data_IF_225535990225
#
_entry.id   IF_225535990225
#
_cell.length_a   1.000
_cell.length_b   1.000
_cell.length_c   1.000
_cell.angle_alpha   90.00
_cell.angle_beta   90.00
_cell.angle_gamma   90.00
#
_symmetry.space_group_name_H-M   'P 1'
#
loop_
_entity.id
_entity.type
_entity.pdbx_description
1 polymer ?
#
# COMPACT_ATOMS: atom_id res chain seq x y z
N UNK A 1 16.75 2.40 -54.52
CA UNK A 1 16.67 3.41 -53.10
C UNK A 1 15.00 2.60 -52.04
N UNK A 2 15.05 1.71 -51.36
CA UNK A 2 13.99 1.44 -50.59
C UNK A 2 13.45 2.66 -49.80
N UNK A 3 12.47 2.99 -49.86
CA UNK A 3 11.38 3.30 -48.66
C UNK A 3 10.38 2.51 -48.07
N UNK A 4 10.53 2.73 -46.61
CA UNK A 4 9.48 1.44 -46.26
C UNK A 4 8.49 2.02 -45.58
N UNK A 5 6.99 2.01 -45.66
CA UNK A 5 6.19 2.43 -45.13
C UNK A 5 5.84 1.78 -43.37
N UNK A 6 5.35 3.06 -43.12
CA UNK A 6 5.23 2.39 -40.88
C UNK A 6 4.46 1.43 -41.33
N UNK A 7 4.79 0.52 -39.91
CA UNK A 7 3.89 -0.70 -39.86
C UNK A 7 2.71 0.22 -38.48
N UNK A 8 1.22 -0.02 -39.14
CA UNK A 8 0.27 -0.03 -38.11
C UNK A 8 -0.05 -1.29 -37.14
N UNK A 9 0.13 -1.15 -36.03
CA UNK A 9 0.03 -2.16 -35.15
C UNK A 9 -1.33 -2.64 -34.85
N UNK A 10 -2.57 -2.35 -35.69
CA UNK A 10 -3.86 -1.95 -34.93
C UNK A 10 -4.84 -3.57 -35.43
N UNK A 11 -4.60 -4.43 -35.84
CA UNK A 11 -5.14 -5.31 -36.54
C UNK A 11 -4.84 -6.88 -36.04
N UNK A 12 -3.59 -7.60 -35.59
CA UNK A 12 -3.27 -8.73 -35.19
C UNK A 12 -4.19 -9.15 -33.42
N UNK A 13 -5.15 -8.61 -33.04
CA UNK A 13 -5.50 -8.99 -31.39
C UNK A 13 -6.72 -9.78 -31.85
N UNK A 14 -7.80 -10.40 -32.71
CA UNK A 14 -8.76 -10.73 -32.88
C UNK A 14 -8.98 -11.80 -33.59
N UNK A 15 -8.52 -12.71 -32.55
CA UNK A 15 -9.02 -14.57 -32.41
C UNK A 15 -8.18 -15.09 -31.36
N UNK A 16 -8.45 -15.44 -30.29
CA UNK A 16 -8.21 -16.90 -29.53
C UNK A 16 -9.48 -16.72 -28.17
N UNK A 17 -10.94 -16.74 -28.67
CA UNK A 17 -11.86 -16.99 -27.28
C UNK A 17 -11.55 -18.44 -27.20
N UNK A 18 -11.16 -19.27 -26.40
CA UNK A 18 -11.49 -20.15 -25.80
C UNK A 18 -12.22 -20.30 -24.56
N UNK A 19 -13.42 -21.18 -24.51
CA UNK A 19 -14.25 -20.98 -23.12
C UNK A 19 -13.52 -22.39 -22.01
N UNK A 20 -13.78 -21.77 -20.60
CA UNK A 20 -13.51 -22.78 -19.60
C UNK A 20 -14.64 -22.51 -19.03
N UNK A 21 -15.55 -23.81 -18.85
CA UNK A 21 -16.47 -23.99 -18.23
C UNK A 21 -16.47 -23.88 -16.83
N UNK A 22 -17.40 -23.72 -15.79
CA UNK A 22 -17.98 -23.35 -14.55
C UNK A 22 -17.05 -24.06 -13.32
N UNK A 23 -16.73 -24.16 -12.58
CA UNK A 23 -16.37 -25.54 -11.58
C UNK A 23 -17.25 -25.00 -10.63
N UNK A 24 -18.70 -25.45 -10.96
CA UNK A 24 -19.90 -25.65 -9.88
C UNK A 24 -19.41 -25.59 -7.90
N UNK A 25 -19.60 -24.63 -7.24
CA UNK A 25 -19.91 -25.13 -5.79
C UNK A 25 -19.05 -24.08 -4.72
N UNK A 26 -19.16 -22.99 -5.43
CA UNK A 26 -18.93 -21.91 -4.15
C UNK A 26 -19.51 -20.15 -3.95
N UNK A 27 -20.90 -20.38 -3.79
CA UNK A 27 -21.80 -18.79 -3.79
C UNK A 27 -21.00 -18.16 -2.69
N UNK A 28 -20.13 -17.05 -2.48
CA UNK A 28 -19.62 -15.82 -1.90
C UNK A 28 -20.28 -14.77 -2.08
N UNK A 29 -21.75 -14.26 -1.10
CA UNK A 29 -22.08 -13.59 -1.00
C UNK A 29 -21.35 -12.54 -0.11
N UNK A 30 -20.88 -11.43 -0.17
CA UNK A 30 -20.10 -10.20 0.18
C UNK A 30 -21.13 -9.06 0.16
N UNK A 31 -21.50 -9.08 1.46
CA UNK A 31 -22.67 -8.09 1.40
C UNK A 31 -22.10 -7.06 2.52
N UNK A 32 -21.30 -5.61 1.96
CA UNK A 32 -20.33 -4.58 2.52
C UNK A 32 -21.70 -3.85 3.24
N UNK A 33 -21.51 -3.72 4.31
CA UNK A 33 -22.35 -2.47 5.51
C UNK A 33 -21.74 -2.38 6.58
N UNK A 34 -21.32 -1.38 6.96
CA UNK A 34 -20.83 -1.16 8.35
C UNK A 34 -19.61 -1.25 9.13
N UNK A 35 -19.14 -0.32 9.74
CA UNK A 35 -17.98 -0.53 10.64
C UNK A 35 -18.01 -0.98 11.70
N UNK A 36 -17.60 -2.49 11.57
CA UNK A 36 -16.99 -3.29 12.83
C UNK A 36 -16.08 -4.38 12.42
N UNK A 37 -15.03 -3.87 12.53
CA UNK A 37 -13.87 -4.35 12.18
C UNK A 37 -13.53 -5.45 13.20
N UNK A 38 -14.15 -6.80 13.62
CA UNK A 38 -13.81 -7.82 14.12
C UNK A 38 -14.31 -9.16 14.00
N UNK A 39 -14.13 -9.30 13.04
CA UNK A 39 -14.44 -11.34 13.10
C UNK A 39 -12.87 -11.59 12.36
N UNK A 40 -12.28 -12.49 13.57
CA UNK A 40 -11.22 -13.46 13.30
C UNK A 40 -12.07 -14.85 12.75
N UNK A 41 -11.35 -15.24 11.48
CA UNK A 41 -12.60 -16.10 10.85
C UNK A 41 -11.30 -17.39 11.28
N UNK A 42 -11.54 -17.97 12.63
CA UNK A 42 -10.90 -19.27 13.27
C UNK A 42 -11.59 -20.16 12.74
N UNK A 43 -10.78 -21.43 11.49
CA UNK A 43 -11.41 -22.33 11.13
C UNK A 43 -10.35 -23.43 12.45
N UNK A 44 -11.58 -24.05 13.49
CA UNK A 44 -10.26 -25.21 14.12
C UNK A 44 -11.06 -26.31 13.78
N UNK A 45 -10.43 -27.08 13.13
CA UNK A 45 -10.37 -28.79 13.28
C UNK A 45 -10.68 -29.38 14.72
N UNK A 46 -11.95 -29.93 15.00
CA UNK A 46 -12.09 -30.77 16.29
C UNK A 46 -11.26 -32.23 16.23
N UNK A 47 -10.50 -32.13 17.46
CA UNK A 47 -9.15 -33.10 17.49
C UNK A 47 -9.17 -33.24 19.42
N UNK A 48 -9.14 -34.62 19.68
CA UNK A 48 -9.68 -35.24 20.76
C UNK A 48 -8.72 -34.41 21.85
N UNK A 49 -9.47 -34.78 23.52
CA UNK A 49 -9.12 -34.09 24.47
C UNK A 49 -7.50 -35.31 25.29
N UNK A 50 -7.06 -34.06 25.63
CA UNK A 50 -5.62 -34.90 26.31
C UNK A 50 -4.58 -33.45 26.32
N UNK A 51 -4.18 -33.19 27.31
CA UNK A 51 -3.29 -31.39 27.34
C UNK A 51 -2.17 -31.43 26.99
N UNK A 52 -1.65 -30.28 26.71
CA UNK A 52 -1.06 -29.47 27.93
C UNK A 52 -1.21 -28.21 27.80
N UNK A 53 -0.95 -27.57 29.12
CA UNK A 53 -1.08 -26.37 29.57
C UNK A 53 -1.19 -25.07 28.97
N UNK A 54 -2.07 -23.91 28.90
CA UNK A 54 -1.75 -22.23 28.39
C UNK A 54 -0.46 -21.87 28.09
N UNK A 55 0.44 -22.21 29.03
CA UNK A 55 1.57 -21.22 29.17
C UNK A 55 2.53 -21.79 28.17
N UNK A 56 2.30 -22.71 27.11
CA UNK A 56 3.53 -22.80 26.59
C UNK A 56 3.43 -23.36 25.03
N UNK A 57 2.32 -22.73 24.10
CA UNK A 57 2.26 -23.08 23.45
C UNK A 57 2.17 -21.85 22.32
N UNK A 58 3.71 -21.58 21.79
CA UNK A 58 3.74 -20.35 20.70
C UNK A 58 3.22 -21.30 19.51
N UNK A 59 2.39 -20.92 18.82
CA UNK A 59 1.59 -21.56 17.75
C UNK A 59 2.99 -21.73 16.88
N UNK A 60 2.65 -22.94 15.91
CA UNK A 60 4.25 -23.62 15.13
C UNK A 60 4.39 -22.79 14.36
N UNK A 61 4.08 -21.65 13.70
CA UNK A 61 3.95 -21.01 12.58
C UNK A 61 3.78 -19.46 12.92
N UNK A 62 4.90 -18.86 11.81
CA UNK A 62 5.33 -17.51 12.06
C UNK A 62 3.76 -16.53 11.11
N UNK A 63 3.85 -15.65 12.28
CA UNK A 63 2.38 -14.94 11.46
C UNK A 63 2.93 -13.20 11.65
N UNK A 64 3.09 -13.15 9.91
CA UNK A 64 3.37 -12.25 9.05
C UNK A 64 2.26 -11.06 9.11
N UNK A 65 1.81 -9.97 9.38
CA UNK A 65 1.18 -9.22 8.75
C UNK A 65 1.62 -8.19 7.32
N UNK A 66 0.98 -7.97 6.83
CA UNK A 66 1.33 -7.49 5.70
C UNK A 66 0.22 -5.83 4.98
N UNK A 67 -0.74 -5.84 6.02
CA UNK A 67 -1.52 -4.78 5.67
C UNK A 67 -1.05 -3.86 6.88
N UNK A 68 -0.46 -2.84 7.48
CA UNK A 68 -0.37 -2.07 8.51
C UNK A 68 0.17 -0.72 7.90
N UNK A 69 -0.40 0.24 8.20
CA UNK A 69 0.13 1.53 8.06
C UNK A 69 0.72 2.34 9.00
N UNK A 70 1.72 3.42 8.43
CA UNK A 70 2.41 4.06 9.08
C UNK A 70 1.91 5.43 9.00
N UNK A 71 1.96 6.89 9.94
CA UNK A 71 1.83 7.68 9.52
C UNK A 71 3.44 8.82 10.45
N UNK A 72 4.27 8.95 9.63
CA UNK A 72 5.79 9.55 9.80
C UNK A 72 5.56 10.54 10.16
N UNK A 73 6.09 11.34 10.83
CA UNK A 73 5.79 13.05 11.16
C UNK A 73 6.86 13.73 10.09
N UNK A 74 8.11 12.66 9.90
CA UNK A 74 9.16 13.32 8.61
C UNK A 74 8.43 13.62 7.42
N UNK A 75 7.26 13.16 7.24
CA UNK A 75 6.77 13.63 6.21
C UNK A 75 5.56 14.86 5.86
N UNK A 76 5.81 15.38 7.02
CA UNK A 76 4.44 16.22 7.08
C UNK A 76 4.82 17.93 6.56
N UNK A 77 4.19 18.49 5.85
CA UNK A 77 4.22 19.48 5.19
C UNK A 77 5.47 19.07 3.86
N UNK A 78 5.91 18.34 3.81
CA UNK A 78 6.77 17.78 2.69
C UNK A 78 6.23 17.64 1.23
N UNK A 79 5.03 17.62 0.86
CA UNK A 79 4.13 17.49 0.17
C UNK A 79 3.61 19.28 -0.86
N UNK A 80 4.23 19.86 0.50
CA UNK A 80 3.80 21.72 0.19
C UNK A 80 2.78 21.87 0.36
N UNK A 81 1.90 22.37 -0.13
CA UNK A 81 0.43 23.09 -0.31
C UNK A 81 -0.80 21.68 0.36
N UNK A 82 -0.14 20.45 -0.34
CA UNK A 82 -0.81 19.24 -0.22
C UNK A 82 -0.61 18.22 1.19
N UNK A 83 0.27 19.27 2.49
CA UNK A 83 0.43 18.57 3.66
C UNK A 83 1.60 17.10 3.20
N UNK A 84 1.04 16.13 4.19
CA UNK A 84 0.07 15.78 5.45
C UNK A 84 0.30 17.13 6.47
N UNK A 85 -0.72 17.45 7.27
CA UNK A 85 -0.48 17.85 8.00
C UNK A 85 -1.29 16.95 9.43
N UNK A 86 -1.05 17.30 10.48
CA UNK A 86 -1.68 17.07 11.78
C UNK A 86 -1.44 18.48 12.91
N UNK A 87 -2.47 18.67 13.27
CA UNK A 87 -2.76 19.63 13.77
C UNK A 87 -3.62 19.29 15.18
N UNK A 88 -3.30 19.85 16.41
CA UNK A 88 -4.22 19.92 17.81
C UNK A 88 -4.38 20.58 18.20
N UNK A 89 -5.52 20.93 18.67
CA UNK A 89 -6.31 22.44 19.30
C UNK A 89 -7.37 21.92 19.88
N UNK A 90 -7.78 22.58 21.27
CA UNK A 90 -8.54 22.21 22.38
C UNK A 90 -9.07 20.69 22.55
N UNK A 91 -8.26 20.32 22.13
CA UNK A 91 -8.15 18.49 22.28
C UNK A 91 -8.86 17.88 21.40
N UNK A 92 -8.96 18.58 20.03
CA UNK A 92 -9.22 17.84 18.30
C UNK A 92 -8.06 17.39 17.87
N UNK A 93 -7.68 16.56 17.30
CA UNK A 93 -7.18 16.41 16.21
C UNK A 93 -7.17 16.40 14.67
N UNK A 94 -6.63 17.01 13.79
CA UNK A 94 -7.33 17.07 12.34
C UNK A 94 -5.97 16.48 11.94
N UNK A 95 -6.13 15.78 10.82
CA UNK A 95 -5.39 15.39 9.89
C UNK A 95 -5.69 15.82 8.16
N UNK A 96 -4.67 16.60 7.45
CA UNK A 96 -5.23 17.16 6.78
C UNK A 96 -4.27 16.84 5.19
N UNK A 97 -4.83 16.28 4.37
CA UNK A 97 -4.15 16.26 3.00
C UNK A 97 -4.85 16.98 1.77
N UNK A 98 -4.12 17.69 1.30
CA UNK A 98 -4.88 18.82 0.28
C UNK A 98 -6.00 19.55 1.01
N UNK A 99 -7.37 19.30 0.34
CA UNK A 99 -8.34 20.36 1.06
C UNK A 99 -9.63 19.12 1.73
N UNK A 100 -8.73 17.78 1.06
CA UNK A 100 -9.81 16.99 2.36
C UNK A 100 -8.99 16.88 3.86
N UNK A 101 -10.18 17.00 5.25
CA UNK A 101 -9.67 17.31 6.73
C UNK A 101 -10.22 16.26 7.35
N UNK A 102 -9.75 15.55 8.17
CA UNK A 102 -10.88 14.13 8.57
C UNK A 102 -10.11 14.08 10.38
N UNK A 103 -11.17 14.48 11.02
CA UNK A 103 -10.87 14.24 12.73
C UNK A 103 -10.51 13.21 13.12
N UNK A 104 -9.08 12.45 13.73
CA UNK A 104 -8.76 11.48 13.99
C UNK A 104 -7.21 11.62 14.63
N UNK A 105 -6.76 11.06 15.60
CA UNK A 105 -6.33 11.19 16.71
C UNK A 105 -4.98 9.98 16.07
N UNK A 106 -3.64 11.16 15.30
CA UNK A 106 -3.01 9.91 14.82
C UNK A 106 -1.93 9.31 16.38
N UNK A 107 -1.28 10.87 16.85
CA UNK A 107 0.00 10.43 18.12
C UNK A 107 -0.81 9.59 19.20
N UNK A 108 0.44 9.08 19.58
CA UNK A 108 -0.42 8.17 20.66
C UNK A 108 -0.94 6.70 20.34
N UNK A 109 -0.99 6.17 18.87
CA UNK A 109 -2.17 5.47 18.38
C UNK A 109 -0.77 4.34 17.90
N UNK A 110 -1.17 3.15 17.37
CA UNK A 110 0.24 2.82 16.58
C UNK A 110 0.49 3.02 15.39
N UNK A 111 -0.18 3.86 14.65
CA UNK A 111 -0.27 4.62 13.42
C UNK A 111 1.12 5.42 13.43
N UNK A 112 1.44 6.00 14.79
CA UNK A 112 2.62 6.56 15.25
C UNK A 112 3.34 5.92 16.49
N UNK A 113 2.71 5.69 17.19
CA UNK A 113 3.67 5.13 18.29
C UNK A 113 4.09 3.69 18.08
N UNK A 114 5.48 3.70 17.73
CA UNK A 114 5.88 2.06 17.43
C UNK A 114 6.18 1.46 18.72
N UNK A 115 5.96 2.25 20.12
CA UNK A 115 5.81 1.15 21.47
C UNK A 115 4.89 0.36 21.18
N UNK A 116 3.51 1.44 20.93
CA UNK A 116 2.11 0.73 21.33
C UNK A 116 1.71 -0.09 20.02
N UNK A 117 2.41 -0.28 19.05
CA UNK A 117 2.33 -0.93 18.30
C UNK A 117 3.42 -2.44 18.32
N UNK A 118 4.45 -2.35 18.62
CA UNK A 118 5.30 -3.84 19.36
C UNK A 118 4.25 -4.55 20.13
N UNK A 119 3.81 -3.57 21.04
CA UNK A 119 2.88 -4.03 22.52
C UNK A 119 1.65 -4.43 21.52
N UNK A 120 0.88 -4.31 20.93
CA UNK A 120 -0.26 -4.50 20.11
C UNK A 120 0.01 -5.78 19.56
N UNK A 121 1.18 -6.25 18.83
CA UNK A 121 1.97 -7.07 17.99
C UNK A 121 2.25 -8.05 18.61
N UNK A 122 2.65 -8.13 19.70
CA UNK A 122 3.00 -9.39 21.03
C UNK A 122 1.72 -9.43 21.84
N UNK A 123 0.58 -9.07 21.92
CA UNK A 123 -0.73 -9.24 22.20
C UNK A 123 -1.63 -10.18 21.19
N UNK A 124 -1.15 -9.74 20.03
CA UNK A 124 -1.68 -10.50 18.98
C UNK A 124 -0.70 -11.79 18.73
N UNK A 125 0.11 -11.86 18.81
CA UNK A 125 1.06 -12.76 18.39
C UNK A 125 0.71 -13.18 17.25
N UNK A 126 1.09 -11.37 16.80
CA UNK A 126 2.45 -10.75 15.20
C UNK A 126 3.59 -11.33 15.31
N UNK A 127 4.26 -11.97 14.57
CA UNK A 127 5.87 -12.18 14.70
C UNK A 127 6.38 -11.06 13.69
N UNK A 128 6.07 -10.91 12.98
CA UNK A 128 6.35 -9.60 11.82
C UNK A 128 5.74 -8.90 11.11
N UNK A 129 5.41 -7.75 10.89
CA UNK A 129 4.80 -6.29 9.85
C UNK A 129 5.59 -5.70 8.78
N UNK A 130 5.14 -6.06 8.44
CA UNK A 130 5.09 -4.87 6.94
C UNK A 130 4.51 -3.90 6.68
N UNK A 131 5.19 -2.61 7.57
CA UNK A 131 4.63 -1.10 7.53
C UNK A 131 4.51 -0.50 5.95
N UNK A 132 3.76 -0.21 5.65
CA UNK A 132 2.99 0.86 4.55
C UNK A 132 3.01 2.34 4.70
N UNK A 133 2.94 2.83 3.51
CA UNK A 133 2.33 4.13 3.50
C UNK A 133 1.09 4.41 4.03
N UNK A 134 0.71 5.70 4.20
CA UNK A 134 -0.72 5.61 4.64
C UNK A 134 -1.44 6.02 3.27
N UNK A 135 -2.82 5.79 3.42
CA UNK A 135 -3.26 5.48 1.74
C UNK A 135 -3.50 7.15 1.43
N UNK A 136 -4.20 7.73 2.32
CA UNK A 136 -4.54 9.27 2.23
C UNK A 136 -3.64 10.35 1.95
N UNK A 137 -1.90 9.71 1.73
CA UNK A 137 -1.08 10.32 1.16
C UNK A 137 0.28 9.58 -0.01
N UNK A 138 -0.22 8.87 -0.56
CA UNK A 138 -0.27 8.28 -1.89
C UNK A 138 0.57 9.42 -3.29
N UNK A 139 -0.50 10.59 -2.80
CA UNK A 139 -0.29 11.40 -3.62
C UNK A 139 0.03 11.77 -5.46
N UNK A 140 -0.59 10.67 -5.85
CA UNK A 140 -0.50 10.22 -7.28
C UNK A 140 -1.10 11.16 -7.96
N UNK A 141 -1.87 12.18 -7.75
CA UNK A 141 -2.61 13.25 -8.15
C UNK A 141 -1.79 14.77 -8.20
N UNK A 142 -0.61 14.80 -7.64
CA UNK A 142 -0.40 16.25 -7.71
C UNK A 142 1.23 15.76 -8.19
N UNK A 143 2.07 17.39 -8.27
CA UNK A 143 3.23 17.70 -9.24
C UNK A 143 4.10 16.74 -9.15
N UNK A 144 4.70 16.06 -10.17
CA UNK A 144 5.83 15.02 -9.97
C UNK A 144 7.11 15.05 -8.71
N UNK A 145 7.58 16.52 -9.17
CA UNK A 145 8.80 16.99 -8.14
C UNK A 145 8.14 16.82 -6.32
N UNK A 146 6.51 17.18 -6.04
CA UNK A 146 6.01 17.30 -4.74
C UNK A 146 6.09 16.05 -4.11
N UNK A 147 5.58 14.95 -5.02
CA UNK A 147 5.24 13.73 -4.87
C UNK A 147 6.49 13.62 -4.21
N UNK A 148 7.59 13.44 -5.85
CA UNK A 148 8.85 12.51 -5.42
C UNK A 148 10.22 12.82 -3.89
N UNK A 149 9.90 14.39 -3.60
CA UNK A 149 9.80 14.79 -2.35
C UNK A 149 9.45 14.17 -1.11
N UNK A 150 7.90 14.18 -1.02
CA UNK A 150 7.51 13.64 -0.03
C UNK A 150 7.67 11.78 -0.03
N UNK A 151 7.75 11.24 -0.81
CA UNK A 151 8.51 9.91 -1.12
C UNK A 151 9.77 9.42 -0.78
N UNK A 152 10.96 10.40 -1.11
CA UNK A 152 12.18 10.15 -0.67
C UNK A 152 12.39 10.18 0.88
N UNK A 153 11.99 11.42 1.74
CA UNK A 153 11.86 11.43 3.21
C UNK A 153 10.58 10.62 3.41
N UNK A 154 9.86 10.32 3.32
CA UNK A 154 8.56 8.80 3.89
C UNK A 154 9.71 7.48 3.95
N UNK A 155 10.40 7.35 2.79
CA UNK A 155 10.97 6.10 3.12
C UNK A 155 12.15 6.38 3.46
N UNK A 156 13.26 7.22 3.67
CA UNK A 156 14.19 7.37 4.53
C UNK A 156 13.50 7.47 5.88
N UNK A 157 12.35 7.77 6.40
CA UNK A 157 11.83 8.15 7.77
C UNK A 157 11.41 6.47 8.10
N UNK A 158 11.06 5.50 6.83
CA UNK A 158 10.57 4.22 7.13
C UNK A 158 11.84 3.17 7.56
N UNK A 159 12.21 3.74 6.67
CA UNK A 159 14.32 2.84 7.08
C UNK A 159 14.32 2.84 7.96
N UNK A 160 14.73 4.22 8.75
CA UNK A 160 15.22 4.01 9.92
C UNK A 160 14.04 3.71 10.85
N UNK A 161 12.95 3.51 10.93
CA UNK A 161 11.80 3.47 11.74
C UNK A 161 12.17 1.80 11.90
N UNK A 162 12.06 1.09 11.02
CA UNK A 162 11.99 -0.75 10.37
C UNK A 162 13.85 -1.04 11.00
N UNK A 163 14.75 -0.32 10.67
CA UNK A 163 16.18 -0.89 11.15
C UNK A 163 16.48 -1.37 12.80
N UNK A 164 15.41 -0.09 13.35
CA UNK A 164 15.70 0.00 14.82
C UNK A 164 14.71 -1.16 15.20
N UNK A 165 14.20 -1.75 14.75
CA UNK A 165 13.19 -2.89 15.27
C UNK A 165 13.32 -4.66 14.28
N UNK A 166 14.77 -4.67 14.00
CA UNK A 166 14.89 -5.58 13.22
C UNK A 166 14.16 -7.03 13.79
N UNK A 167 13.74 -7.99 12.38
CA UNK A 167 13.21 -8.91 13.05
C UNK A 167 11.62 -9.09 13.20
N UNK A 168 11.17 -7.73 13.93
CA UNK A 168 9.70 -6.92 14.21
C UNK A 168 9.12 -6.51 12.60
N UNK A 169 9.87 -5.99 12.21
CA UNK A 169 9.44 -4.78 11.03
C UNK A 169 9.55 -4.81 10.20
N UNK A 170 9.26 -4.62 9.04
CA UNK A 170 9.90 -4.71 7.43
C UNK A 170 8.78 -3.24 7.09
N UNK A 171 9.93 -2.44 5.99
CA UNK A 171 9.12 -1.39 5.55
C UNK A 171 8.96 -1.64 4.09
N UNK A 172 7.95 -0.92 3.21
CA UNK A 172 7.57 -0.94 1.99
C UNK A 172 7.21 1.01 1.43
N UNK A 173 8.24 0.89 0.64
CA UNK A 173 8.36 2.33 -0.33
C UNK A 173 7.07 3.06 -0.51
N UNK A 174 6.62 4.20 -0.48
CA UNK A 174 6.04 5.23 -0.85
C UNK A 174 6.63 5.11 -2.67
N UNK A 175 5.79 5.33 -3.59
CA UNK A 175 6.47 5.56 -4.60
C UNK A 175 5.56 6.82 -5.81
N UNK A 176 6.42 8.07 -6.25
CA UNK A 176 5.78 8.99 -7.21
C UNK A 176 4.71 8.11 -8.64
N UNK A 177 3.77 7.58 -8.57
CA UNK A 177 3.30 6.53 -9.63
C UNK A 177 3.21 7.61 -11.15
N UNK A 178 2.93 8.84 -10.73
CA UNK A 178 2.05 9.49 -11.89
C UNK A 178 3.76 10.27 -12.71
N UNK A 179 4.67 9.51 -12.52
CA UNK A 179 5.97 9.67 -12.75
C UNK A 179 6.71 8.42 -12.84
N UNK A 180 6.59 6.82 -13.78
CA UNK A 180 7.15 6.01 -13.79
C UNK A 180 8.26 5.82 -13.84
N UNK A 181 9.62 6.65 -14.46
CA UNK A 181 10.55 6.79 -14.46
C UNK A 181 11.20 7.27 -12.72
N UNK A 182 10.80 8.19 -12.38
CA UNK A 182 11.25 8.78 -10.96
C UNK A 182 10.68 7.45 -9.68
N UNK A 183 9.66 6.69 -10.27
CA UNK A 183 9.25 5.76 -9.11
C UNK A 183 10.13 4.64 -9.75
N UNK A 184 10.52 4.13 -10.83
CA UNK A 184 11.29 2.95 -10.71
C UNK A 184 12.97 3.51 -10.19
N UNK A 185 13.33 4.88 -10.39
CA UNK A 185 14.38 5.56 -10.03
C UNK A 185 14.25 5.51 -8.02
N UNK A 186 13.52 5.49 -7.67
CA UNK A 186 12.94 5.71 -6.04
C UNK A 186 13.27 4.28 -5.69
N UNK A 187 12.28 3.55 -6.25
CA UNK A 187 12.39 1.76 -6.00
C UNK A 187 13.79 1.78 -5.79
N UNK A 188 14.48 1.06 -6.67
CA UNK A 188 16.25 0.94 -6.79
C UNK A 188 16.84 1.97 -5.42
N UNK A 189 16.60 2.77 -5.13
CA UNK A 189 16.88 3.52 -3.99
C UNK A 189 16.35 2.76 -2.92
N UNK A 190 14.93 2.88 -2.51
CA UNK A 190 14.58 2.57 -1.64
C UNK A 190 14.94 1.20 -0.85
N UNK A 191 15.45 0.14 -2.43
CA UNK A 191 15.84 -1.04 -2.14
C UNK A 191 16.87 -1.49 -1.94
N UNK A 192 17.81 -0.94 -2.65
CA UNK A 192 19.40 -0.87 -2.45
C UNK A 192 19.74 -0.10 -1.60
N UNK A 193 19.73 1.36 -1.41
CA UNK A 193 20.46 1.57 -0.09
C UNK A 193 19.71 1.81 0.88
N UNK A 194 18.39 1.75 0.78
CA UNK A 194 18.02 2.02 2.54
C UNK A 194 17.00 0.36 2.90
N UNK A 195 16.94 -0.75 2.10
CA UNK A 195 16.67 -2.04 2.98
C UNK A 195 14.81 -1.83 3.20
N UNK A 196 14.43 -1.32 2.11
CA UNK A 196 13.13 -1.15 2.31
C UNK A 196 12.99 -2.72 1.24
N UNK A 197 11.98 -3.62 1.56
CA UNK A 197 11.64 -4.92 0.65
C UNK A 197 10.62 -5.34 0.20
N UNK A 198 9.65 -3.61 -0.48
CA UNK A 198 8.19 -3.95 -0.94
C UNK A 198 8.03 -2.08 -1.69
N UNK A 199 6.94 -1.85 -2.40
CA UNK A 199 6.40 -0.87 -2.50
C UNK A 199 4.89 -1.28 -2.00
N UNK A 200 4.27 0.10 -1.37
CA UNK A 200 2.99 -0.11 -1.47
C UNK A 200 2.42 1.50 -2.46
N UNK A 201 1.59 1.06 -2.85
CA UNK A 201 0.88 2.20 -3.45
C UNK A 201 -0.64 2.15 -3.89
N UNK A 202 -1.62 3.82 -4.31
CA UNK A 202 -2.29 3.84 -5.09
C UNK A 202 -2.39 2.94 -5.92
N UNK A 203 -4.23 3.03 -6.02
CA UNK A 203 -4.72 2.54 -7.86
C UNK A 203 -4.94 4.01 -8.26
N UNK A 204 -4.73 5.01 -8.21
CA UNK A 204 -5.58 6.22 -8.39
C UNK A 204 -4.27 7.19 -9.51
N UNK A 205 -3.70 6.13 -10.02
CA UNK A 205 -2.89 7.72 -11.26
C UNK A 205 -3.61 7.66 -12.74
N UNK A 206 -3.01 8.28 -13.45
CA UNK A 206 -2.83 9.28 -14.63
C UNK A 206 -3.70 7.99 -15.97
N UNK A 207 -3.19 7.01 -15.53
CA UNK A 207 -3.06 5.65 -16.46
C UNK A 207 -3.93 4.12 -15.86
N UNK A 208 -4.45 3.64 -16.63
CA UNK A 208 -4.46 2.10 -15.75
C UNK A 208 -3.45 1.17 -15.50
N UNK A 209 -3.53 0.38 -14.79
CA UNK A 209 -2.25 -0.71 -14.27
C UNK A 209 -1.47 -1.36 -15.17
N UNK A 210 -2.44 -1.85 -16.47
CA UNK A 210 -1.53 -2.04 -17.43
C UNK A 210 -1.16 -1.29 -18.57
N UNK A 211 -0.67 0.07 -18.23
CA UNK A 211 -0.13 0.70 -19.36
C UNK A 211 1.20 0.85 -19.61
N UNK A 212 1.69 1.06 -21.28
CA UNK A 212 2.89 0.88 -21.50
C UNK A 212 3.61 1.51 -20.48
N UNK A 213 3.67 2.69 -20.70
CA UNK A 213 4.44 3.09 -19.50
C UNK A 213 4.84 2.81 -18.08
N UNK A 214 4.05 1.96 -18.28
CA UNK A 214 4.19 1.36 -16.10
C UNK A 214 5.50 -0.02 -16.55
N UNK A 215 5.66 -0.40 -17.69
CA UNK A 215 6.77 -1.60 -18.33
C UNK A 215 7.96 -1.54 -17.19
N UNK A 216 9.08 0.00 -17.68
CA UNK A 216 10.29 0.11 -17.24
C UNK A 216 10.03 -0.03 -15.35
N UNK A 217 8.60 0.33 -15.01
CA UNK A 217 9.02 -0.14 -13.17
C UNK A 217 8.44 -1.25 -12.93
N UNK A 218 7.94 -2.00 -14.03
CA UNK A 218 7.56 -3.65 -13.89
C UNK A 218 9.26 -4.08 -14.09
N UNK A 219 9.61 -3.95 -14.91
CA UNK A 219 10.68 -4.10 -14.91
C UNK A 219 12.19 -4.17 -13.62
N UNK A 220 11.73 -3.14 -13.50
CA UNK A 220 12.47 -2.64 -12.44
C UNK A 220 12.30 -3.51 -11.08
N UNK A 221 10.71 -3.60 -10.63
CA UNK A 221 10.43 -4.63 -9.81
C UNK A 221 10.71 -5.88 -9.82
N UNK A 222 10.89 -6.57 -10.75
CA UNK A 222 11.49 -8.10 -11.24
C UNK A 222 12.70 -7.93 -10.84
N UNK A 223 13.55 -7.29 -11.64
CA UNK A 223 14.96 -6.79 -11.20
C UNK A 223 14.96 -6.99 -9.71
N UNK A 224 14.26 -5.92 -9.15
CA UNK A 224 15.00 -6.27 -7.81
C UNK A 224 14.38 -7.28 -6.94
N UNK A 225 13.28 -8.49 -7.85
CA UNK A 225 12.94 -9.11 -6.86
C UNK A 225 11.68 -8.96 -5.83
N UNK A 226 11.37 -7.93 -5.63
CA UNK A 226 10.31 -7.70 -4.57
C UNK A 226 8.98 -7.41 -4.91
N UNK A 227 8.17 -7.28 -4.35
CA UNK A 227 6.49 -7.23 -4.63
C UNK A 227 6.58 -5.57 -4.62
N UNK A 228 5.06 -5.87 -5.31
CA UNK A 228 4.54 -4.41 -5.39
C UNK A 228 3.05 -4.87 -4.36
N UNK A 229 2.84 -3.94 -3.65
CA UNK A 229 0.93 -3.91 -3.10
C UNK A 229 0.04 -2.95 -3.70
N UNK A 230 -1.31 -2.90 -4.10
CA UNK A 230 -2.05 -2.45 -4.69
C UNK A 230 -2.79 -2.06 -3.38
N UNK A 231 -2.76 -0.77 -2.71
CA UNK A 231 -3.83 -0.51 -2.23
C UNK A 231 -5.13 0.47 -2.87
N UNK A 232 -6.30 0.20 -2.77
CA UNK A 232 -7.86 0.62 -3.60
C UNK A 232 -7.49 2.15 -2.43
N UNK A 233 -7.15 3.09 -3.21
CA UNK A 233 -7.34 3.97 -3.00
C UNK A 233 -9.02 5.19 -3.12
N UNK A 234 -9.34 5.29 -2.09
CA UNK A 234 -10.76 6.40 -2.25
C UNK A 234 -9.67 7.74 -2.06
N UNK A 235 -10.70 8.24 -3.59
CA UNK A 235 -10.06 9.68 -4.07
C UNK A 235 -9.72 10.54 -2.87
N UNK A 236 -8.45 10.32 -2.67
CA UNK A 236 -7.63 11.18 -1.73
C UNK A 236 -7.69 13.05 -1.89
N UNK A 237 -8.68 13.79 -1.73
CA UNK A 237 -8.33 14.88 -1.02
C UNK A 237 -8.02 15.93 -2.64
N UNK A 238 -7.67 15.09 -3.43
CA UNK A 238 -7.96 15.46 -5.28
C UNK A 238 -8.96 15.16 -5.93
N UNK A 239 -10.08 15.76 -5.92
CA UNK A 239 -11.14 15.77 -6.89
C UNK A 239 -10.38 15.51 -8.12
N UNK A 240 -10.01 14.36 -8.76
CA UNK A 240 -10.01 14.68 -10.55
C UNK A 240 -11.44 15.39 -10.66
N UNK A 241 -11.36 16.57 -11.13
CA UNK A 241 -12.30 16.99 -12.27
C UNK A 241 -12.66 16.33 -13.04
N UNK A 242 -14.10 15.95 -12.79
CA UNK A 242 -14.74 14.85 -13.10
C UNK A 242 -14.38 13.88 -14.13
N UNK A 243 -14.05 12.29 -14.14
CA UNK A 243 -14.27 12.09 -15.44
C UNK A 243 -15.37 10.48 -15.17
N UNK A 244 -16.75 11.01 -15.51
CA UNK A 244 -17.66 10.26 -15.39
C UNK A 244 -17.24 8.24 -15.35
N UNK A 245 -17.49 7.94 -14.36
CA UNK A 245 -17.20 6.63 -14.04
C UNK A 245 -18.13 5.82 -15.48
N UNK A 246 -17.47 5.29 -16.71
CA UNK A 246 -17.83 4.64 -17.21
C UNK A 246 -18.20 3.58 -17.05
N UNK A 247 -19.83 2.86 -16.65
CA UNK A 247 -20.41 1.72 -16.43
C UNK A 247 -20.52 1.18 -17.77
N UNK A 248 -19.55 0.20 -18.05
CA UNK A 248 -19.82 -1.56 -19.57
C UNK A 248 -21.11 -1.81 -18.82
N UNK A 249 -21.90 -1.56 -19.56
CA UNK A 249 -23.13 -2.51 -19.00
C UNK A 249 -22.57 -3.76 -19.68
#
# INVERSE_FOLDING_TARGET
MAASTPFDCCDAARSASRSAEPISGMSLSITYLGMDLLRTVRVTRHGRAGEPTLAAMHAPHRVIDIHAHAVLEAGFGKAGRYGPELTEDGGASTFRVGEFRMSIVYRGTVFMDVGKRLELMDGLGIDLQLLSPNPLTFFHGIEPDLALRFCQVHNDAMAKLVARHPGKLLGAAALPMQDPDAAARELERAVRELGLVAAYVGTDYPFPLDDPCLDDLYRTFVALNVPLFLHPSSTGGAARGGRPRQRTG
#
